data_IF_289894367525
#
_entry.id   IF_289894367525
#
_cell.length_a   1.000
_cell.length_b   1.000
_cell.length_c   1.000
_cell.angle_alpha   90.00
_cell.angle_beta   90.00
_cell.angle_gamma   90.00
#
_symmetry.space_group_name_H-M   'P 1'
#
loop_
_entity.id
_entity.type
_entity.pdbx_description
1 polymer ?
#
# COMPACT_ATOMS: atom_id res chain seq x y z
N UNK A 1 13.01 -14.63 8.45
CA UNK A 1 12.91 -13.50 8.23
C UNK A 1 13.00 -12.73 6.80
N UNK A 2 14.26 -12.97 6.74
CA UNK A 2 15.06 -12.10 5.34
C UNK A 2 14.58 -12.17 3.86
N UNK A 3 14.31 -13.57 3.74
CA UNK A 3 13.41 -13.55 2.57
C UNK A 3 11.96 -12.86 2.22
N UNK A 4 11.10 -12.74 3.91
CA UNK A 4 9.65 -11.93 3.08
C UNK A 4 10.23 -10.82 3.31
N UNK A 5 10.94 -9.93 3.98
CA UNK A 5 11.38 -8.56 3.70
C UNK A 5 12.11 -8.15 2.63
N UNK A 6 13.15 -9.37 1.95
CA UNK A 6 13.38 -9.02 0.33
C UNK A 6 12.02 -8.92 -0.58
N UNK A 7 10.77 -9.63 -0.33
CA UNK A 7 9.66 -9.57 -1.08
C UNK A 7 8.72 -8.50 -1.13
N UNK A 8 8.72 -8.06 0.13
CA UNK A 8 8.20 -6.48 0.48
C UNK A 8 9.36 -5.53 -0.35
N UNK A 9 10.31 -5.30 -0.36
CA UNK A 9 11.06 -4.52 -0.73
C UNK A 9 10.73 -4.58 -2.30
N UNK A 10 11.02 -5.49 -3.10
CA UNK A 10 10.78 -5.91 -4.69
C UNK A 10 9.50 -5.52 -5.19
N UNK A 11 8.50 -5.52 -4.66
CA UNK A 11 7.19 -4.77 -4.07
C UNK A 11 7.07 -3.49 -4.84
N UNK A 12 7.43 -2.79 -3.18
CA UNK A 12 7.79 -1.60 -3.22
C UNK A 12 8.51 -0.89 -4.15
N UNK A 13 9.79 -1.16 -4.90
CA UNK A 13 10.28 -0.63 -6.32
C UNK A 13 9.78 -1.20 -7.49
N UNK A 14 8.85 -2.11 -7.50
CA UNK A 14 8.36 -2.76 -8.83
C UNK A 14 6.96 -2.45 -9.46
N UNK A 15 6.12 -1.61 -8.18
CA UNK A 15 4.75 -1.56 -8.56
C UNK A 15 5.15 0.42 -8.75
N UNK A 16 3.54 0.71 -9.51
CA UNK A 16 3.76 2.28 -9.98
C UNK A 16 3.20 2.83 -8.90
N UNK A 17 3.89 3.88 -8.65
CA UNK A 17 3.81 4.72 -7.57
C UNK A 17 2.40 5.11 -7.04
N UNK A 18 1.35 5.37 -8.29
CA UNK A 18 0.01 5.79 -8.07
C UNK A 18 -1.01 3.95 -6.95
N UNK A 19 -0.04 3.19 -7.73
CA UNK A 19 -0.76 2.11 -7.22
C UNK A 19 -0.53 1.54 -5.85
N UNK A 20 0.89 1.68 -6.34
CA UNK A 20 1.83 1.91 -4.06
C UNK A 20 1.02 2.41 -3.46
N UNK A 21 1.33 4.12 -3.77
CA UNK A 21 0.51 5.03 -2.85
C UNK A 21 -1.22 4.15 -2.87
N UNK A 22 -1.97 3.85 -3.49
CA UNK A 22 -3.16 3.31 -3.13
C UNK A 22 -3.09 2.67 -2.15
N UNK A 23 -2.98 1.45 -2.17
CA UNK A 23 -2.60 0.16 -1.12
C UNK A 23 -2.20 0.21 -0.63
N UNK A 24 -1.06 1.03 -0.13
CA UNK A 24 -0.65 1.55 1.07
C UNK A 24 -1.29 2.33 2.16
N UNK A 25 -2.12 3.27 1.19
CA UNK A 25 -2.84 4.12 2.32
C UNK A 25 -3.93 3.14 2.90
N UNK A 26 -4.54 1.62 2.20
CA UNK A 26 -5.49 1.22 2.81
C UNK A 26 -4.91 0.32 3.75
N UNK A 27 -3.47 0.61 4.13
CA UNK A 27 -3.38 -0.54 5.03
C UNK A 27 -3.19 0.01 6.47
N UNK A 28 -3.64 -0.65 7.53
CA UNK A 28 -3.97 0.08 9.20
C UNK A 28 -2.75 0.62 9.47
N UNK A 29 -2.16 1.46 10.45
CA UNK A 29 -0.87 2.22 10.72
C UNK A 29 -0.29 1.45 11.44
N UNK A 30 -1.12 0.30 12.14
CA UNK A 30 -0.06 -0.73 12.86
C UNK A 30 0.55 -1.53 11.98
N UNK A 31 0.54 -2.10 10.98
CA UNK A 31 0.15 -2.99 9.83
C UNK A 31 1.35 -2.55 9.23
N UNK A 32 2.13 -0.96 8.88
CA UNK A 32 2.67 -0.77 8.21
C UNK A 32 3.85 -0.04 9.55
N UNK A 33 3.46 0.00 10.74
CA UNK A 33 4.82 0.36 11.72
C UNK A 33 5.42 -1.06 11.80
N UNK A 34 4.79 -2.28 11.91
CA UNK A 34 5.25 -3.49 11.84
C UNK A 34 6.47 -3.85 11.27
N UNK A 35 5.65 -3.29 9.87
CA UNK A 35 7.28 -3.55 8.33
C UNK A 35 8.06 -2.40 8.51
N UNK A 36 7.83 -1.20 9.22
CA UNK A 36 8.35 -0.22 9.19
C UNK A 36 9.72 -0.88 10.14
N UNK A 37 9.62 -1.42 10.94
CA UNK A 37 10.71 -1.86 12.41
C UNK A 37 11.45 -2.94 11.94
N UNK A 38 10.87 -4.01 10.90
CA UNK A 38 11.42 -4.45 10.34
C UNK A 38 12.82 -4.41 9.37
N UNK A 39 12.70 -3.18 8.82
CA UNK A 39 13.35 -2.52 7.53
C UNK A 39 14.31 -1.55 8.04
N UNK A 40 15.74 -1.88 7.46
CA UNK A 40 16.58 -0.82 7.89
C UNK A 40 16.28 0.67 7.22
N UNK A 41 16.80 1.37 7.72
CA UNK A 41 16.36 3.05 7.70
C UNK A 41 16.24 3.69 6.14
N UNK A 42 17.02 3.36 5.23
CA UNK A 42 17.12 3.22 3.52
C UNK A 42 15.65 2.66 2.91
N UNK A 43 15.74 1.72 3.42
CA UNK A 43 14.68 0.38 2.99
C UNK A 43 13.17 0.98 3.13
N UNK A 44 13.02 1.15 4.83
CA UNK A 44 11.78 1.95 5.56
C UNK A 44 11.85 3.60 4.58
N UNK A 45 12.16 4.46 4.07
CA UNK A 45 11.81 5.29 3.61
C UNK A 45 11.06 4.94 2.67
N UNK A 46 11.47 3.89 1.70
CA UNK A 46 10.82 3.38 0.50
C UNK A 46 9.58 3.28 0.58
N UNK A 47 8.88 2.39 2.10
CA UNK A 47 7.49 2.23 2.77
C UNK A 47 6.77 3.85 2.80
N UNK A 48 7.70 4.59 3.47
CA UNK A 48 7.03 5.61 4.09
C UNK A 48 7.10 6.77 3.08
N UNK A 49 7.89 7.12 1.66
CA UNK A 49 7.26 8.01 0.91
C UNK A 49 5.88 7.82 -0.02
N UNK A 50 5.46 7.04 -0.53
CA UNK A 50 4.15 7.19 -0.96
C UNK A 50 2.96 7.56 0.12
N UNK A 51 3.57 7.84 1.50
CA UNK A 51 2.33 8.18 2.31
C UNK A 51 1.90 9.30 2.33
N UNK A 52 0.98 9.51 2.75
CA UNK A 52 0.05 11.46 3.51
C UNK A 52 1.02 11.63 4.37
N UNK A 53 1.47 13.08 4.41
CA UNK A 53 2.43 13.26 5.47
C UNK A 53 1.60 12.69 6.96
N UNK A 54 0.37 13.43 6.84
CA UNK A 54 -0.34 12.69 8.21
C UNK A 54 -0.30 11.47 8.32
N UNK A 55 -0.65 10.63 7.75
CA UNK A 55 -0.51 9.12 7.41
C UNK A 55 0.91 8.69 8.37
N UNK A 56 2.24 8.94 7.53
CA UNK A 56 3.67 9.10 7.88
C UNK A 56 4.06 8.73 9.46
N UNK A 57 3.13 10.22 9.57
CA UNK A 57 3.30 10.69 11.18
C UNK A 57 2.93 9.84 12.38
N UNK A 58 1.54 9.21 12.04
CA UNK A 58 0.91 7.98 12.36
C UNK A 58 1.81 7.17 12.24
N UNK A 59 2.34 6.45 11.75
CA UNK A 59 2.91 4.80 11.11
C UNK A 59 4.16 4.98 11.94
N UNK A 60 4.77 6.67 12.14
CA UNK A 60 6.46 6.89 12.73
C UNK A 60 6.17 6.82 14.12
N UNK A 61 5.18 7.70 14.47
CA UNK A 61 4.73 7.41 16.14
C UNK A 61 4.53 6.00 16.54
N UNK A 62 3.48 4.71 15.79
CA UNK A 62 3.15 3.82 15.83
C UNK A 62 4.50 3.07 15.85
N UNK A 63 5.33 2.88 14.73
CA UNK A 63 6.59 2.18 15.06
C UNK A 63 7.24 2.44 16.16
N UNK A 64 7.51 3.84 16.72
CA UNK A 64 8.63 4.45 17.62
C UNK A 64 7.54 3.67 19.13
N UNK A 65 6.31 3.19 19.06
CA UNK A 65 5.98 2.75 20.31
C UNK A 65 5.91 1.19 19.90
N UNK A 66 6.01 0.65 19.04
CA UNK A 66 6.33 -0.87 18.64
C UNK A 66 7.93 -1.22 19.19
N UNK A 67 8.65 -0.43 18.66
CA UNK A 67 10.35 -0.44 19.08
C UNK A 67 10.16 -0.65 20.35
N UNK A 68 9.54 -0.19 21.54
CA UNK A 68 9.44 -0.48 22.88
C UNK A 68 9.12 -1.61 23.25
N UNK A 69 8.03 -2.00 22.11
CA UNK A 69 7.63 -3.60 23.09
C UNK A 69 7.98 -4.45 22.36
N UNK A 70 8.04 -5.72 23.67
CA UNK A 70 8.70 -7.23 23.28
C UNK A 70 6.96 -7.55 22.70
N UNK A 71 6.89 -7.57 20.72
CA UNK A 71 6.18 -7.93 20.17
C UNK A 71 6.55 -9.68 19.28
N UNK A 72 5.89 -10.30 19.44
CA UNK A 72 6.00 -11.98 19.17
C UNK A 72 6.68 -11.78 17.98
N UNK A 73 7.70 -12.33 17.28
CA UNK A 73 7.43 -12.63 15.92
C UNK A 73 6.84 -12.86 14.69
N UNK A 74 5.95 -13.48 15.32
CA UNK A 74 4.48 -13.82 14.58
C UNK A 74 3.65 -12.89 13.93
N UNK A 75 4.03 -11.63 14.97
CA UNK A 75 2.93 -10.50 14.95
C UNK A 75 3.65 -9.96 13.50
N UNK A 76 4.44 -9.91 13.28
CA UNK A 76 5.75 -9.02 12.54
C UNK A 76 5.39 -9.94 11.46
N UNK A 77 5.38 -11.01 11.43
CA UNK A 77 5.21 -11.93 9.89
C UNK A 77 3.76 -11.88 9.35
N UNK A 78 2.72 -11.65 10.61
CA UNK A 78 1.50 -11.78 9.90
C UNK A 78 1.42 -10.37 9.51
N UNK A 79 1.61 -8.98 9.78
CA UNK A 79 1.36 -7.79 9.53
C UNK A 79 2.55 -7.54 8.11
N UNK A 80 3.35 -8.24 7.95
CA UNK A 80 4.24 -8.37 6.31
C UNK A 80 3.41 -9.10 4.90
N UNK A 81 2.88 -9.99 5.61
CA UNK A 81 1.77 -10.81 4.38
C UNK A 81 0.55 -10.10 4.39
N UNK A 82 0.55 -9.17 5.58
CA UNK A 82 -1.00 -8.89 5.06
C UNK A 82 -0.57 -7.83 4.09
N UNK A 83 -0.13 -6.96 3.76
CA UNK A 83 0.48 -5.94 3.51
C UNK A 83 1.32 -6.35 1.90
N UNK A 84 1.95 -7.39 2.01
CA UNK A 84 2.73 -8.10 0.53
C UNK A 84 1.32 -8.25 -0.32
N UNK A 85 0.61 -9.32 0.36
CA UNK A 85 -1.30 -9.60 -0.13
C UNK A 85 -2.03 -8.60 -0.38
N UNK A 86 -1.28 -7.18 0.09
CA UNK A 86 -2.44 -6.05 -0.65
C UNK A 86 -1.90 -5.10 -1.58
N UNK A 87 -0.24 -5.16 -1.52
CA UNK A 87 0.11 -4.57 -2.57
C UNK A 87 -0.10 -5.42 -3.86
N UNK A 88 -0.05 -6.89 -3.54
CA UNK A 88 -0.40 -8.21 -4.92
C UNK A 88 -1.95 -8.09 -5.19
N UNK A 89 -2.23 -7.85 -4.30
CA UNK A 89 -3.90 -7.85 -5.00
C UNK A 89 -4.49 -6.58 -4.99
N UNK A 90 -3.28 -5.46 -5.52
CA UNK A 90 -3.76 -4.58 -6.17
C UNK A 90 -4.20 -4.42 -7.70
N UNK A 91 -5.53 -5.09 -7.91
CA UNK A 91 -6.04 -4.69 -9.50
C UNK A 91 -5.28 -3.17 -9.83
N UNK A 92 -5.09 -2.93 -10.71
CA UNK A 92 -4.97 -1.72 -11.23
C UNK A 92 -6.34 -1.35 -10.98
N UNK A 93 -6.42 -0.04 -10.65
CA UNK A 93 -7.32 1.16 -10.34
C UNK A 93 -7.40 1.94 -11.68
N UNK A 94 -8.08 0.76 -12.97
CA UNK A 94 -7.60 0.78 -14.24
C UNK A 94 -7.48 -0.32 -15.02
N UNK A 95 -8.74 -0.79 -15.14
CA UNK A 95 -9.88 -0.81 -16.25
C UNK A 95 -11.11 -0.06 -16.09
N UNK A 96 -10.54 1.13 -16.50
CA UNK A 96 -11.25 2.32 -16.98
C UNK A 96 -12.12 1.58 -17.89
N UNK A 97 -13.41 0.78 -17.53
CA UNK A 97 -14.62 0.51 -18.08
C UNK A 97 -14.90 1.84 -18.55
N UNK A 98 -14.77 2.46 -20.00
CA UNK A 98 -15.62 3.35 -20.14
C UNK A 98 -16.61 3.81 -19.97
N UNK A 99 -16.70 4.60 -18.95
CA UNK A 99 -18.14 5.06 -18.26
C UNK A 99 -18.90 6.33 -19.90
N UNK A 100 -17.84 6.46 -20.62
CA UNK A 100 -18.50 7.64 -21.78
C UNK A 100 -18.62 6.92 -23.01
N UNK A 101 -20.35 6.51 -23.13
CA UNK A 101 -20.95 6.74 -24.41
C UNK A 101 -22.01 7.96 -24.10
N UNK A 102 -22.00 8.60 -24.21
CA UNK A 102 -23.31 9.65 -24.23
C UNK A 102 -23.58 9.47 -25.65
N UNK A 103 -24.79 8.58 -25.94
CA UNK A 103 -25.88 8.24 -26.85
C UNK A 103 -26.32 9.69 -26.71
N UNK A 104 -25.91 10.55 -27.30
CA UNK A 104 -26.80 11.50 -27.85
C UNK A 104 -27.68 11.30 -28.60
N UNK A 105 -28.64 11.96 -28.11
CA UNK A 105 -30.15 11.83 -29.56
C UNK A 105 -29.97 12.76 -30.61
N UNK A 106 -29.60 11.93 -31.65
CA UNK A 106 -30.55 12.65 -32.92
C UNK A 106 -31.31 11.74 -33.22
N UNK A 107 -32.59 12.11 -33.20
CA UNK A 107 -32.48 13.26 -33.60
C UNK A 107 -33.29 13.73 -35.14
N UNK A 108 -34.83 13.18 -35.24
CA UNK A 108 -35.78 12.89 -36.07
C UNK A 108 -35.43 12.16 -37.53
N UNK A 109 -36.99 11.42 -38.53
CA UNK A 109 -37.72 12.06 -38.54
C UNK A 109 -38.38 10.95 -39.02
N UNK A 110 -39.96 10.87 -39.51
CA UNK A 110 -41.02 10.46 -40.60
C UNK A 110 -40.73 9.07 -40.86
N UNK A 111 -41.56 8.34 -41.02
CA UNK A 111 -42.96 8.22 -41.65
C UNK A 111 -44.02 7.00 -40.68
#
# INVERSE_FOLDING_TARGET
MKTSTNTLLNLLRSLPPVHLQNNLMGCTDRDLAMCAVLLESRDEALLLAPLSPRKRLRVQEEAALIARRRIPPEHFQGSLELVERRLRSGRPAGSVRSYLRPKGRDGGNTD
#
